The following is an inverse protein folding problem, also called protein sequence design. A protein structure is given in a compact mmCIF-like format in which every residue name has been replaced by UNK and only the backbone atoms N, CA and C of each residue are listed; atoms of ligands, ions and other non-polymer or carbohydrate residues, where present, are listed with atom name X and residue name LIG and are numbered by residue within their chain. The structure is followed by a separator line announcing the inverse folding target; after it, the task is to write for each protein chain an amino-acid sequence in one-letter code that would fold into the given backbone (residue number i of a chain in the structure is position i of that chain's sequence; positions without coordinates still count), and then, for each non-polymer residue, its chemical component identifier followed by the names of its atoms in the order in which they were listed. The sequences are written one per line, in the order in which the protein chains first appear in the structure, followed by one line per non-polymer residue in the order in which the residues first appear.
data_IF_684800387237
#
_entry.id   IF_684800387237
#
_cell.length_a   1.000
_cell.length_b   1.000
_cell.length_c   1.000
_cell.angle_alpha   90.00
_cell.angle_beta   90.00
_cell.angle_gamma   90.00
#
_symmetry.space_group_name_H-M   'P 1'
#
loop_
_entity.id
_entity.type
_entity.pdbx_description
1 polymer ?
#
# COMPACT_ATOMS: atom_id res chain seq x y z
N UNK A 1 11.86 -2.75 11.89
CA UNK A 1 10.91 -2.18 11.21
C UNK A 1 9.82 -1.96 12.21
N UNK A 2 8.63 -1.87 12.37
CA UNK A 2 7.48 -1.71 13.45
C UNK A 2 6.51 -2.06 11.95
N UNK A 3 5.83 -3.38 12.42
CA UNK A 3 4.26 -3.40 11.62
C UNK A 3 3.18 -3.68 13.03
N UNK A 4 2.23 -3.36 12.16
CA UNK A 4 0.97 -2.93 13.33
C UNK A 4 -0.14 -3.12 12.71
N UNK A 5 -1.44 -3.47 13.30
CA UNK A 5 -2.75 -3.61 13.15
C UNK A 5 -3.37 -3.39 14.28
N UNK A 6 -4.91 -3.37 13.84
CA UNK A 6 -6.05 -2.96 15.22
C UNK A 6 -7.01 -4.12 14.64
N UNK A 7 -6.94 -4.77 15.93
CA UNK A 7 -8.65 -5.72 15.55
C UNK A 7 -9.36 -5.34 16.54
N UNK A 8 -10.96 -4.72 16.21
CA UNK A 8 -11.94 -5.03 17.06
C UNK A 8 -12.66 -5.72 17.63
N UNK A 9 -13.60 -6.19 18.81
CA UNK A 9 -14.76 -6.83 19.00
C UNK A 9 -15.71 -7.05 17.91
N UNK A 10 -16.44 -5.99 17.34
CA UNK A 10 -17.27 -5.75 16.51
C UNK A 10 -16.55 -4.62 15.03
N UNK A 11 -17.55 -5.07 13.84
CA UNK A 11 -17.72 -4.31 12.64
C UNK A 11 -18.56 -2.74 13.32
N UNK A 12 -17.49 -2.00 12.44
CA UNK A 12 -18.81 -0.54 12.97
C UNK A 12 -18.57 0.40 14.10
N UNK A 13 -18.88 1.13 14.23
CA UNK A 13 -19.20 2.56 14.97
C UNK A 13 -19.85 1.87 16.60
N UNK A 14 -19.72 0.36 17.07
CA UNK A 14 -20.19 -0.19 18.01
C UNK A 14 -19.23 -0.93 18.94
N UNK A 15 -17.99 -0.71 18.19
CA UNK A 15 -17.13 -1.73 18.94
C UNK A 15 -16.66 -1.24 20.16
N UNK A 16 -16.18 -2.52 21.48
CA UNK A 16 -16.46 -2.23 22.86
C UNK A 16 -14.51 -2.03 22.92
N UNK A 17 -14.02 -2.82 22.32
CA UNK A 17 -12.74 -3.66 22.64
C UNK A 17 -12.11 -3.13 21.07
N UNK A 18 -10.64 -2.56 21.23
CA UNK A 18 -9.64 -2.81 20.50
C UNK A 18 -8.39 -3.02 20.69
N UNK A 19 -8.07 -4.07 20.02
CA UNK A 19 -6.60 -4.41 20.26
C UNK A 19 -5.04 -4.01 19.27
N UNK A 20 -4.78 -3.25 19.82
CA UNK A 20 -3.89 -2.79 18.51
C UNK A 20 -2.47 -3.73 18.97
N UNK A 21 -1.63 -4.05 17.76
CA UNK A 21 -0.51 -5.05 18.22
C UNK A 21 0.96 -4.32 17.73
N UNK A 22 2.12 -4.29 17.91
CA UNK A 22 3.14 -4.09 17.92
C UNK A 22 4.48 -4.97 17.11
N UNK A 23 4.95 -5.13 15.99
CA UNK A 23 5.52 -6.32 15.82
C UNK A 23 6.93 -6.20 15.42
N UNK A 24 8.05 -6.58 15.70
CA UNK A 24 9.20 -6.14 14.69
C UNK A 24 9.24 -6.87 13.67
N UNK A 25 9.07 -6.61 12.23
CA UNK A 25 8.89 -6.73 11.08
C UNK A 25 10.24 -8.40 10.91
N UNK A 26 11.57 -7.83 11.41
CA UNK A 26 13.03 -8.44 10.98
C UNK A 26 13.30 -9.57 11.78
N UNK A 27 12.53 -9.83 12.72
CA UNK A 27 12.43 -11.12 13.80
C UNK A 27 10.54 -11.43 13.91
N UNK A 28 9.89 -10.81 13.56
CA UNK A 28 8.47 -11.37 13.00
C UNK A 28 8.20 -11.35 14.82
N UNK A 29 8.44 -11.36 15.73
CA UNK A 29 8.35 -10.92 17.14
C UNK A 29 6.84 -9.76 17.14
N UNK A 30 6.00 -9.92 18.25
CA UNK A 30 5.52 -9.06 18.85
C UNK A 30 5.83 -8.43 19.94
N UNK A 31 6.17 -7.29 19.59
CA UNK A 31 6.72 -5.86 20.72
C UNK A 31 5.86 -5.92 22.06
N UNK A 32 4.94 -5.64 21.65
CA UNK A 32 3.55 -4.87 22.74
C UNK A 32 2.24 -5.42 22.23
N UNK A 33 1.29 -5.14 22.80
CA UNK A 33 -0.25 -5.36 23.03
C UNK A 33 -0.86 -4.33 23.77
N UNK A 34 -1.76 -3.28 22.89
CA UNK A 34 -2.66 -2.30 23.88
C UNK A 34 -3.84 -2.72 23.63
N UNK A 35 -4.95 -2.95 24.69
CA UNK A 35 -6.40 -3.46 24.61
C UNK A 35 -6.83 -2.19 25.43
N UNK A 36 -8.05 -1.18 24.31
CA UNK A 36 -8.82 0.02 24.94
C UNK A 36 -9.87 -0.74 24.75
N UNK A 37 -10.60 -0.29 25.47
CA UNK A 37 -12.45 -0.06 25.74
C UNK A 37 -12.57 1.31 25.16
N UNK A 38 -14.10 1.42 24.90
CA UNK A 38 -14.62 2.18 24.39
C UNK A 38 -14.60 3.39 25.25
N UNK A 39 -14.44 3.21 26.20
CA UNK A 39 -14.89 4.12 27.70
C UNK A 39 -14.16 4.91 27.81
N UNK A 40 -12.98 4.23 27.42
CA UNK A 40 -11.66 4.95 27.56
C UNK A 40 -11.30 6.13 26.37
N UNK A 41 -12.08 5.88 25.38
CA UNK A 41 -12.40 7.06 23.96
C UNK A 41 -13.89 7.92 24.60
N UNK A 42 -14.75 7.79 25.22
CA UNK A 42 -16.06 8.47 26.01
C UNK A 42 -16.70 7.99 24.82
N UNK A 43 -16.91 6.83 24.63
CA UNK A 43 -17.99 6.38 23.41
C UNK A 43 -17.27 5.80 22.43
N UNK A 44 -16.83 6.51 21.72
CA UNK A 44 -16.15 6.83 20.17
C UNK A 44 -15.86 5.62 19.55
N UNK A 45 -15.70 4.79 19.42
CA UNK A 45 -14.73 3.29 18.83
C UNK A 45 -13.59 3.98 17.57
N UNK A 46 -14.11 4.62 16.68
CA UNK A 46 -13.07 4.86 15.73
C UNK A 46 -11.75 5.81 16.49
N UNK A 47 -12.31 5.71 17.78
CA UNK A 47 -10.66 6.70 18.03
C UNK A 47 -9.77 5.83 18.84
N UNK A 48 -10.02 4.89 19.12
CA UNK A 48 -9.62 3.45 20.19
C UNK A 48 -8.45 3.38 19.19
N UNK A 49 -8.42 3.10 18.62
CA UNK A 49 -6.85 2.44 17.28
C UNK A 49 -5.91 3.62 17.33
N UNK A 50 -6.15 4.91 17.47
CA UNK A 50 -5.32 6.36 17.67
C UNK A 50 -5.22 5.74 18.43
N UNK A 51 -5.43 5.91 20.19
CA UNK A 51 -5.58 6.00 20.87
C UNK A 51 -4.11 4.68 21.60
N UNK A 52 -4.57 3.33 21.18
CA UNK A 52 -3.89 2.19 21.39
C UNK A 52 -2.87 2.18 20.52
N UNK A 53 -2.57 3.07 19.23
CA UNK A 53 -1.22 3.52 18.96
C UNK A 53 -0.42 4.11 19.36
N UNK A 54 -1.11 5.30 20.28
CA UNK A 54 -0.62 6.50 20.41
C UNK A 54 0.70 5.91 21.78
N UNK A 55 -0.10 5.08 23.12
CA UNK A 55 0.02 4.63 23.45
C UNK A 55 1.41 3.16 23.80
N UNK A 56 1.01 2.34 22.94
CA UNK A 56 2.12 1.66 22.73
C UNK A 56 2.87 1.75 21.60
N UNK A 57 3.03 3.01 20.94
CA UNK A 57 4.11 3.57 20.69
C UNK A 57 4.96 4.30 21.65
N UNK A 58 4.12 5.12 22.15
CA UNK A 58 4.96 5.63 23.56
C UNK A 58 5.50 4.98 24.49
N UNK A 59 5.25 3.71 24.65
CA UNK A 59 5.82 2.55 25.33
C UNK A 59 7.10 2.15 25.24
N UNK A 60 7.08 1.31 23.33
CA UNK A 60 8.01 1.29 22.71
C UNK A 60 9.07 2.22 22.98
N UNK A 61 8.95 3.35 22.44
CA UNK A 61 10.08 4.79 22.44
C UNK A 61 11.14 4.55 23.71
N UNK A 62 10.48 3.50 24.51
CA UNK A 62 11.05 3.86 25.86
C UNK A 62 12.44 3.21 26.27
N UNK A 63 11.82 1.68 25.51
CA UNK A 63 12.45 0.66 25.39
C UNK A 63 13.39 0.37 24.32
N UNK A 64 12.87 1.31 23.09
CA UNK A 64 13.45 0.71 21.62
C UNK A 64 13.99 1.76 20.89
N UNK A 65 14.73 2.36 20.01
CA UNK A 65 15.08 3.67 19.18
C UNK A 65 14.27 3.11 17.80
N UNK A 66 12.99 3.66 17.84
CA UNK A 66 12.24 2.97 16.82
C UNK A 66 12.19 4.29 15.61
N UNK A 67 12.98 3.76 14.41
CA UNK A 67 13.42 4.38 13.50
C UNK A 67 12.40 4.60 11.98
N UNK A 68 11.37 3.69 12.44
CA UNK A 68 10.53 3.26 11.09
C UNK A 68 8.60 2.74 12.13
N UNK A 69 7.81 3.37 11.60
CA UNK A 69 6.77 2.41 11.54
C UNK A 69 5.81 2.62 10.44
N UNK A 70 5.31 1.48 10.53
CA UNK A 70 4.69 0.68 9.12
C UNK A 70 2.60 0.62 9.62
N UNK A 71 2.18 1.24 8.82
CA UNK A 71 0.55 1.55 9.38
C UNK A 71 0.10 1.19 8.40
N UNK A 72 -1.58 0.99 8.13
CA UNK A 72 -2.65 1.01 7.48
C UNK A 72 -3.14 2.92 6.89
N UNK A 73 -3.68 2.83 5.84
CA UNK A 73 -3.51 4.46 5.90
C UNK A 73 -4.99 5.07 6.51
N UNK A 74 -4.57 4.87 7.85
CA UNK A 74 -5.65 5.38 9.16
C UNK A 74 -5.48 7.15 9.05
N UNK A 75 -6.36 7.89 8.72
CA UNK A 75 -5.94 9.66 8.30
C UNK A 75 -5.57 10.09 9.73
N UNK A 76 -6.08 9.30 10.89
CA UNK A 76 -5.83 10.14 12.09
C UNK A 76 -4.44 9.64 12.68
N UNK A 77 -3.27 8.50 12.01
CA UNK A 77 -2.53 7.88 12.87
C UNK A 77 -1.09 8.72 11.57
N UNK A 78 -1.72 8.98 10.74
CA UNK A 78 -0.73 9.50 10.12
C UNK A 78 -0.89 10.83 10.26
N UNK A 79 -1.92 11.47 10.37
CA UNK A 79 -1.75 13.27 11.14
C UNK A 79 -1.11 13.30 12.27
N UNK A 80 -1.18 12.55 13.32
CA UNK A 80 -0.30 11.86 14.56
C UNK A 80 1.04 12.13 14.19
N UNK A 81 1.34 11.18 13.65
CA UNK A 81 2.79 11.17 13.35
C UNK A 81 3.81 12.08 12.48
N UNK A 82 3.00 12.80 11.80
CA UNK A 82 3.21 14.04 10.98
C UNK A 82 3.26 15.20 11.67
N UNK A 83 2.30 15.06 12.45
CA UNK A 83 2.22 16.86 13.21
C UNK A 83 2.13 16.95 14.71
N UNK A 84 2.89 15.70 15.46
CA UNK A 84 2.93 15.33 16.98
C UNK A 84 4.98 15.66 17.45
N UNK A 85 5.31 16.54 17.86
CA UNK A 85 7.20 16.97 17.83
C UNK A 85 7.54 15.60 18.81
N UNK A 86 6.74 14.98 19.72
CA UNK A 86 7.34 13.61 20.10
C UNK A 86 7.68 12.42 18.98
N UNK A 87 7.15 12.48 17.87
CA UNK A 87 7.58 11.58 16.83
C UNK A 87 8.38 12.25 15.65
N UNK A 88 9.12 12.93 16.28
CA UNK A 88 9.65 13.59 14.80
C UNK A 88 11.12 12.84 15.06
N UNK A 89 11.45 12.42 13.78
CA UNK A 89 12.63 11.33 13.09
C UNK A 89 11.99 10.00 13.26
N UNK A 90 10.79 9.11 13.66
CA UNK A 90 10.57 7.80 13.20
C UNK A 90 9.53 8.30 11.88
N UNK A 91 10.38 7.76 10.60
CA UNK A 91 10.14 7.12 9.26
C UNK A 91 8.54 6.82 9.52
N UNK A 92 7.67 7.23 8.69
CA UNK A 92 6.40 6.76 8.68
C UNK A 92 6.03 6.02 7.10
N UNK A 93 5.89 4.83 6.88
CA UNK A 93 5.23 4.11 5.70
C UNK A 93 4.22 3.76 5.95
N UNK A 94 3.50 3.66 4.67
CA UNK A 94 1.70 3.11 4.67
C UNK A 94 2.27 1.31 4.32
N UNK A 95 1.55 0.19 4.72
CA UNK A 95 1.44 -1.05 4.04
C UNK A 95 0.97 -1.09 3.12
N UNK A 96 1.76 -1.67 2.55
CA UNK A 96 1.90 -1.78 0.75
C UNK A 96 0.81 -3.08 0.40
N UNK A 97 0.67 -3.78 1.54
CA UNK A 97 -0.44 -5.25 1.04
C UNK A 97 -1.94 -4.13 1.01
N UNK A 98 -1.96 -3.45 1.45
CA UNK A 98 -3.32 -2.76 1.86
C UNK A 98 -3.33 -1.80 0.37
N UNK A 99 -2.60 -1.34 -0.12
CA UNK A 99 -2.65 -0.64 -1.34
C UNK A 99 -2.63 -1.86 -2.93
N UNK A 100 -1.83 -2.88 -2.70
CA UNK A 100 -2.16 -4.09 -3.15
C UNK A 100 -3.50 -4.31 -3.79
N UNK A 101 -4.10 -4.31 -2.06
CA UNK A 101 -5.56 -5.08 -2.20
C UNK A 101 -6.43 -4.12 -2.73
N UNK A 102 -6.18 -2.81 -2.75
CA UNK A 102 -7.59 -1.90 -3.40
C UNK A 102 -7.31 -1.40 -4.76
N UNK A 103 -6.25 -1.68 -5.55
CA UNK A 103 -5.42 -1.84 -6.81
C UNK A 103 -6.34 -2.89 -7.52
N UNK A 104 -6.37 -3.95 -6.89
CA UNK A 104 -6.85 -5.53 -7.06
C UNK A 104 -8.19 -5.19 -6.92
N UNK A 105 -9.10 -4.54 -6.17
CA UNK A 105 -10.22 -4.76 -6.23
C UNK A 105 -11.27 -3.82 -7.33
N UNK A 106 -10.21 -2.43 -7.62
CA UNK A 106 -10.66 -1.39 -8.61
C UNK A 106 -10.15 -2.15 -10.10
N UNK A 107 -9.03 -3.14 -9.91
CA UNK A 107 -8.96 -3.86 -11.41
C UNK A 107 -9.98 -4.80 -11.66
N UNK A 108 -10.44 -5.01 -10.44
CA UNK A 108 -11.91 -6.58 -10.91
C UNK A 108 -12.39 -5.57 -11.36
N UNK A 109 -13.22 -4.68 -10.63
CA UNK A 109 -14.52 -4.36 -11.00
C UNK A 109 -14.18 -3.16 -12.57
N UNK A 110 -13.55 -3.49 -12.70
CA UNK A 110 -13.02 -2.43 -14.28
C UNK A 110 -13.10 -3.96 -15.17
N UNK A 111 -12.41 -5.46 -14.67
CA UNK A 111 -12.31 -5.85 -15.78
C UNK A 111 -13.74 -7.16 -15.84
N UNK A 112 -14.67 -7.07 -14.58
CA UNK A 112 -16.02 -7.72 -15.11
C UNK A 112 -16.82 -6.89 -16.24
N UNK A 113 -16.23 -5.76 -16.79
CA UNK A 113 -17.08 -5.13 -17.90
C UNK A 113 -16.94 -6.05 -19.07
N UNK A 114 -17.61 -6.28 -20.02
CA UNK A 114 -17.86 -7.66 -21.32
C UNK A 114 -16.45 -7.03 -22.06
N UNK A 115 -16.59 -5.81 -22.50
CA UNK A 115 -14.83 -5.52 -23.30
C UNK A 115 -13.78 -5.07 -22.43
N UNK A 116 -13.40 -6.07 -21.11
CA UNK A 116 -12.62 -5.78 -20.55
C UNK A 116 -11.77 -7.18 -19.62
N UNK A 117 -12.44 -8.54 -20.51
CA UNK A 117 -12.40 -9.47 -19.69
C UNK A 117 -10.44 -10.35 -20.00
N UNK A 118 -10.07 -10.03 -20.71
CA UNK A 118 -8.34 -9.73 -20.67
C UNK A 118 -7.62 -9.25 -19.56
N UNK A 119 -8.49 -8.64 -18.81
CA UNK A 119 -7.79 -7.64 -17.58
C UNK A 119 -7.70 -8.48 -16.78
N UNK A 120 -8.20 -9.59 -16.48
CA UNK A 120 -8.55 -10.45 -15.54
C UNK A 120 -7.12 -11.29 -15.41
N UNK A 121 -6.32 -11.29 -16.41
CA UNK A 121 -5.23 -12.49 -16.76
C UNK A 121 -3.96 -11.57 -16.61
N UNK A 122 -4.06 -10.34 -16.59
CA UNK A 122 -2.71 -9.45 -16.16
C UNK A 122 -3.24 -8.92 -14.69
N UNK A 123 -4.55 -8.76 -14.01
CA UNK A 123 -4.54 -8.50 -12.41
C UNK A 123 -3.34 -9.29 -11.31
N UNK A 124 -3.17 -10.56 -12.00
CA UNK A 124 -1.70 -10.89 -11.43
C UNK A 124 -0.52 -10.54 -11.18
N UNK A 125 -0.19 -10.31 -12.07
CA UNK A 125 0.63 -9.36 -12.90
C UNK A 125 1.17 -7.62 -12.51
N UNK A 126 -0.01 -7.07 -12.81
CA UNK A 126 -0.08 -5.86 -12.42
C UNK A 126 0.28 -5.48 -10.73
N UNK A 127 -0.73 -6.68 -10.13
CA UNK A 127 -0.27 -6.62 -8.60
C UNK A 127 1.17 -6.90 -8.35
N UNK A 128 1.67 -8.38 -8.84
CA UNK A 128 3.26 -8.22 -8.59
C UNK A 128 4.42 -6.71 -8.86
N UNK A 129 4.29 -6.43 -10.18
CA UNK A 129 4.69 -5.29 -10.64
C UNK A 129 4.34 -4.10 -9.83
N UNK A 130 3.63 -4.11 -8.86
CA UNK A 130 2.92 -2.81 -8.14
C UNK A 130 3.71 -3.10 -6.60
N UNK A 131 3.90 -4.42 -5.93
CA UNK A 131 4.81 -4.87 -5.21
C UNK A 131 6.47 -4.75 -5.76
N UNK A 132 6.79 -4.80 -6.45
CA UNK A 132 8.19 -4.70 -7.04
C UNK A 132 8.20 -3.04 -7.16
N UNK A 133 7.18 -2.48 -7.47
CA UNK A 133 7.70 -1.18 -7.64
C UNK A 133 7.77 -0.05 -6.72
N UNK A 134 7.12 -0.97 -5.40
CA UNK A 134 7.01 -0.51 -3.84
C UNK A 134 8.55 -0.52 -3.59
N UNK A 135 9.15 -2.20 -3.78
CA UNK A 135 10.34 -2.67 -3.44
C UNK A 135 11.70 -1.54 -3.91
N UNK A 136 11.39 -1.30 -5.14
CA UNK A 136 12.60 -0.79 -6.01
C UNK A 136 12.56 0.76 -5.75
N UNK A 137 11.98 1.29 -5.20
CA UNK A 137 11.48 2.72 -5.45
C UNK A 137 12.83 3.44 -4.16
N UNK A 138 12.85 2.63 -3.40
CA UNK A 138 14.05 3.01 -2.65
C UNK A 138 13.20 4.28 -1.52
N UNK A 139 11.91 4.36 -1.45
CA UNK A 139 11.33 5.90 -0.87
C UNK A 139 10.91 6.50 -1.33
N UNK A 140 11.42 7.05 -2.75
CA UNK A 140 11.07 8.03 -4.06
C UNK A 140 9.71 7.63 -4.37
N UNK A 141 9.18 9.11 -4.03
CA UNK A 141 7.12 9.05 -4.99
C UNK A 141 7.25 8.93 -6.31
N UNK A 142 8.68 9.67 -6.75
CA UNK A 142 8.66 10.13 -7.98
C UNK A 142 9.13 8.44 -8.97
N UNK A 143 9.90 7.76 -8.48
CA UNK A 143 10.39 6.29 -8.78
C UNK A 143 9.17 5.00 -8.88
N UNK A 144 8.56 4.96 -7.20
CA UNK A 144 7.54 4.49 -7.56
C UNK A 144 6.53 4.15 -8.44
N UNK A 145 5.92 5.85 -8.93
CA UNK A 145 5.13 5.86 -10.07
C UNK A 145 5.68 5.78 -11.34
N UNK A 146 6.94 6.10 -11.57
CA UNK A 146 7.31 5.55 -13.20
C UNK A 146 7.76 4.07 -13.24
N UNK A 147 8.26 3.24 -12.55
CA UNK A 147 8.54 2.30 -12.83
C UNK A 147 6.69 1.20 -12.30
N UNK A 148 5.77 2.15 -11.48
CA UNK A 148 4.35 1.63 -11.63
C UNK A 148 3.93 1.85 -13.06
N UNK A 149 3.69 3.16 -13.86
CA UNK A 149 3.44 3.45 -14.70
C UNK A 149 3.73 2.70 -16.24
N UNK A 150 4.90 2.78 -16.11
CA UNK A 150 5.69 1.88 -17.08
C UNK A 150 4.87 0.16 -17.45
N UNK A 151 4.07 -0.20 -16.97
CA UNK A 151 3.32 -1.20 -16.79
C UNK A 151 2.73 -0.71 -17.93
N UNK A 152 2.03 0.27 -18.24
CA UNK A 152 0.37 0.76 -18.62
C UNK A 152 1.14 0.94 -20.01
N UNK A 153 2.64 0.69 -20.83
CA UNK A 153 3.59 0.52 -21.71
C UNK A 153 2.91 -1.02 -22.34
N UNK A 154 4.32 -1.77 -21.26
CA UNK A 154 4.12 -3.63 -21.38
C UNK A 154 2.87 -3.40 -21.70
N UNK A 155 1.65 -3.57 -21.20
CA UNK A 155 0.59 -4.55 -21.09
C UNK A 155 -0.28 -4.31 -22.69
N UNK A 156 0.51 -3.09 -23.45
CA UNK A 156 -0.04 -2.72 -24.62
C UNK A 156 1.19 -2.91 -25.94
N UNK A 157 2.31 -3.77 -25.41
CA UNK A 157 3.09 -4.27 -26.34
C UNK A 157 3.78 -2.43 -26.71
N UNK A 158 4.28 -1.58 -25.53
CA UNK A 158 5.03 -0.72 -26.09
C UNK A 158 6.45 -0.87 -25.05
N UNK A 159 6.99 -1.02 -26.00
CA UNK A 159 8.43 -1.43 -24.47
C UNK A 159 9.50 -0.29 -24.47
N UNK A 160 9.21 0.94 -25.60
CA UNK A 160 9.86 1.90 -25.07
C UNK A 160 8.51 3.25 -25.47
N UNK A 161 9.15 4.19 -24.48
CA UNK A 161 8.35 5.50 -24.05
C UNK A 161 9.05 6.46 -24.03
N UNK A 162 8.30 7.57 -23.63
CA UNK A 162 8.85 9.08 -23.12
C UNK A 162 7.99 9.20 -21.13
N UNK A 163 8.26 9.36 -20.88
CA UNK A 163 8.20 9.31 -19.38
C UNK A 163 7.36 10.93 -19.38
N UNK A 164 6.02 11.00 -18.72
CA UNK A 164 5.07 11.99 -18.67
C UNK A 164 5.67 12.68 -17.80
N UNK A 165 6.63 12.19 -16.65
CA UNK A 165 6.88 13.24 -15.61
C UNK A 165 8.35 14.64 -15.94
N UNK A 166 8.87 14.25 -17.17
CA UNK A 166 10.47 14.93 -17.10
C UNK A 166 10.64 14.60 -18.77
N UNK A 167 9.63 13.99 -19.54
CA UNK A 167 10.28 13.53 -21.19
C UNK A 167 11.34 12.92 -21.57
N UNK A 168 11.97 11.94 -20.38
CA UNK A 168 12.77 11.15 -20.16
C UNK A 168 12.87 9.73 -20.93
N UNK A 169 13.46 9.40 -22.10
CA UNK A 169 13.22 7.89 -22.56
C UNK A 169 13.55 6.90 -21.27
N UNK A 170 12.25 5.78 -21.23
CA UNK A 170 11.97 4.88 -20.82
C UNK A 170 11.73 3.68 -21.53
N UNK A 171 11.80 2.50 -21.10
CA UNK A 171 12.18 1.35 -22.15
C UNK A 171 11.97 0.23 -20.83
N UNK A 172 11.22 -1.07 -21.16
CA UNK A 172 11.03 -2.31 -20.07
C UNK A 172 12.54 -2.84 -19.65
N UNK A 173 12.69 -3.24 -18.84
CA UNK A 173 14.21 -3.58 -17.76
C UNK A 173 14.33 -4.95 -18.34
N UNK A 174 13.69 -5.48 -19.93
CA UNK A 174 13.89 -7.33 -19.81
C UNK A 174 14.41 -7.33 -21.57
N UNK A 175 15.09 -7.81 -22.03
CA UNK A 175 15.26 -8.59 -23.38
C UNK A 175 13.82 -8.90 -24.10
N UNK A 176 14.22 -8.56 -25.13
CA UNK A 176 13.18 -8.98 -26.37
C UNK A 176 12.48 -10.53 -26.02
N UNK A 177 10.97 -10.29 -25.68
CA UNK A 177 10.34 -11.45 -25.66
C UNK A 177 9.73 -11.68 -26.73
N UNK A 178 10.41 -12.98 -26.80
CA UNK A 178 10.04 -14.21 -28.13
C UNK A 178 8.33 -14.84 -28.18
N UNK A 179 7.77 -15.11 -28.88
CA UNK A 179 6.71 -15.90 -28.63
C UNK A 179 6.16 -16.78 -27.90
N UNK A 180 7.04 -17.24 -27.44
CA UNK A 180 7.58 -18.63 -26.20
C UNK A 180 7.52 -17.76 -24.84
N UNK A 181 7.28 -16.42 -24.85
CA UNK A 181 7.42 -15.72 -23.48
C UNK A 181 6.19 -15.28 -23.36
N UNK A 182 5.25 -15.26 -24.45
CA UNK A 182 3.80 -14.86 -24.48
C UNK A 182 3.16 -15.38 -23.89
N UNK A 183 2.70 -15.34 -22.21
CA UNK A 183 1.66 -16.36 -21.66
C UNK A 183 0.41 -15.36 -22.09
N UNK A 184 -0.17 -14.56 -22.51
CA UNK A 184 -1.34 -13.46 -21.98
C UNK A 184 -1.23 -12.75 -23.55
N UNK A 185 -2.65 -12.31 -23.68
CA UNK A 185 -2.68 -11.41 -25.11
C UNK A 185 -2.62 -10.03 -24.40
N UNK A 186 -1.90 -9.27 -25.22
CA UNK A 186 -1.75 -7.58 -24.79
C UNK A 186 -3.03 -6.92 -24.83
N UNK A 187 -3.37 -6.13 -24.01
CA UNK A 187 -4.26 -5.15 -24.15
C UNK A 187 -4.79 -3.87 -24.76
N UNK A 188 -5.88 -3.71 -25.59
CA UNK A 188 -5.87 -2.47 -26.55
C UNK A 188 -6.01 -0.98 -25.49
N UNK A 189 -4.93 -0.05 -26.09
CA UNK A 189 -4.71 1.37 -25.42
C UNK A 189 -6.09 1.63 -24.94
N UNK A 190 -6.89 1.84 -25.82
CA UNK A 190 -8.14 2.77 -25.34
C UNK A 190 -9.07 2.06 -23.97
N UNK A 191 -8.98 0.79 -23.89
CA UNK A 191 -9.87 0.79 -22.61
C UNK A 191 -8.84 0.75 -21.73
N UNK A 192 -7.56 0.81 -21.47
CA UNK A 192 -6.86 0.73 -20.13
C UNK A 192 -6.09 2.08 -19.59
N UNK A 193 -5.58 2.87 -20.31
CA UNK A 193 -5.43 3.92 -19.77
C UNK A 193 -5.85 4.91 -19.36
N UNK A 194 -6.79 5.52 -19.93
CA UNK A 194 -7.92 6.21 -19.12
C UNK A 194 -8.51 5.63 -17.81
N UNK A 195 -8.63 4.16 -17.57
CA UNK A 195 -9.42 3.37 -16.52
C UNK A 195 -8.17 3.78 -15.20
N UNK A 196 -6.88 2.97 -15.56
CA UNK A 196 -5.65 3.11 -14.68
C UNK A 196 -5.35 4.39 -14.19
N UNK A 197 -5.41 5.77 -15.31
CA UNK A 197 -4.93 6.92 -14.63
C UNK A 197 -6.12 7.66 -13.87
N UNK A 198 -6.79 6.87 -13.54
CA UNK A 198 -8.11 7.25 -12.71
C UNK A 198 -8.13 6.64 -11.57
N UNK A 199 -7.29 5.80 -10.90
CA UNK A 199 -7.42 5.04 -10.05
C UNK A 199 -6.18 5.80 -9.06
#
# INVERSE_FOLDING_TARGET
MCSRDARTDSPGHCAQYCTYSFMDEDSSKILHLEVVDVREVGGKSPNMERVGFERGLDFLMKEFKICEVVTDAHVQIKALLKNCPKYDGISHQVDVWHGAKNLVKKLSNVANAKENTDLHLWIPAIRNHFWYSAKECGGNDIKIKSIFLSLLHHIVDEHQWLLSIDGTPGECSHHHLGDDDHSKPYLRRDHLHMKLLGL
#
